data_IF_367442550757
#
_entry.id   IF_367442550757
#
_cell.length_a   1.000
_cell.length_b   1.000
_cell.length_c   1.000
_cell.angle_alpha   90.00
_cell.angle_beta   90.00
_cell.angle_gamma   90.00
#
_symmetry.space_group_name_H-M   'P 1'
#
loop_
_entity.id
_entity.type
_entity.pdbx_description
1 polymer ?
#
# COMPACT_ATOMS: atom_id res chain seq x y z
N UNK A 1 -1.60 -17.50 -0.48
CA UNK A 1 -0.64 -16.64 -1.19
C UNK A 1 0.80 -17.62 0.41
N UNK A 2 1.46 -17.97 -0.50
CA UNK A 2 2.48 -19.11 0.06
C UNK A 2 3.33 -18.35 1.04
N UNK A 3 4.19 -18.84 2.21
CA UNK A 3 5.05 -18.16 3.31
C UNK A 3 6.14 -17.78 2.37
N UNK A 4 6.45 -17.94 1.17
CA UNK A 4 7.76 -17.68 0.66
C UNK A 4 8.05 -16.05 -0.24
N UNK A 5 6.60 -15.61 -0.38
CA UNK A 5 6.12 -14.47 -0.51
C UNK A 5 6.04 -13.56 0.33
N UNK A 6 6.34 -13.74 1.91
CA UNK A 6 6.17 -13.31 3.15
C UNK A 6 7.45 -12.29 3.29
N UNK A 7 8.73 -12.55 2.27
CA UNK A 7 9.93 -12.35 3.18
C UNK A 7 10.60 -11.23 1.54
N UNK A 8 9.71 -11.13 0.91
CA UNK A 8 10.07 -9.89 -0.51
C UNK A 8 10.33 -8.38 -0.47
N UNK A 9 8.47 -8.04 0.05
CA UNK A 9 8.63 -7.19 0.11
C UNK A 9 8.53 -6.61 1.66
N UNK A 10 8.90 -7.36 2.42
CA UNK A 10 9.53 -6.46 3.67
C UNK A 10 10.82 -5.98 4.01
N UNK A 11 11.89 -6.81 2.90
CA UNK A 11 12.68 -5.39 2.86
C UNK A 11 12.95 -4.43 2.29
N UNK A 12 11.39 -3.89 1.30
CA UNK A 12 11.46 -2.90 0.97
C UNK A 12 11.52 -1.45 1.88
N UNK A 13 12.57 -0.52 1.43
CA UNK A 13 12.78 0.40 2.40
C UNK A 13 11.62 1.55 1.88
N UNK A 14 11.57 2.27 3.40
CA UNK A 14 10.21 3.07 3.54
C UNK A 14 11.22 4.43 3.55
N UNK A 15 10.46 5.14 3.02
CA UNK A 15 11.14 6.83 4.11
C UNK A 15 9.84 7.51 3.69
N UNK A 16 9.03 7.28 5.36
CA UNK A 16 8.04 8.16 6.11
C UNK A 16 8.44 8.88 6.57
N UNK A 17 7.29 9.90 6.45
CA UNK A 17 7.79 11.24 7.55
C UNK A 17 6.82 11.03 8.68
N UNK A 18 6.58 11.61 9.93
CA UNK A 18 6.18 11.41 10.91
C UNK A 18 4.57 11.83 11.02
N UNK A 19 4.02 12.99 10.04
CA UNK A 19 2.71 13.19 9.99
C UNK A 19 2.36 11.86 8.89
N UNK A 20 2.80 11.16 7.72
CA UNK A 20 2.48 10.37 7.36
C UNK A 20 2.46 8.47 8.22
N UNK A 21 3.43 8.91 9.18
CA UNK A 21 3.14 7.62 9.84
C UNK A 21 1.95 7.58 10.85
N UNK A 22 1.58 8.90 11.41
CA UNK A 22 0.53 8.88 12.14
C UNK A 22 -1.02 9.20 11.53
N UNK A 23 -1.18 9.62 10.28
CA UNK A 23 -1.98 9.24 9.17
C UNK A 23 -1.98 7.92 9.37
N UNK A 24 -1.24 6.77 8.87
CA UNK A 24 -1.25 5.51 9.23
C UNK A 24 -1.70 4.76 10.38
N UNK A 25 -1.27 4.96 11.08
CA UNK A 25 -1.42 4.99 12.75
C UNK A 25 -3.03 4.84 12.87
N UNK A 26 -3.48 6.41 12.72
CA UNK A 26 -4.65 6.93 12.20
C UNK A 26 -5.84 5.86 12.04
N UNK A 27 -5.80 5.32 10.61
CA UNK A 27 -5.99 4.64 9.80
C UNK A 27 -6.07 3.29 9.90
N UNK A 28 -5.24 2.72 10.75
CA UNK A 28 -4.98 1.25 10.87
C UNK A 28 -4.00 0.69 9.78
N UNK A 29 -3.64 1.62 8.85
CA UNK A 29 -2.83 1.17 7.86
C UNK A 29 -1.45 0.72 8.25
N UNK A 30 -0.62 -0.88 8.21
CA UNK A 30 0.31 -1.37 8.39
C UNK A 30 1.47 -1.12 7.77
N UNK A 31 2.80 -0.47 8.23
CA UNK A 31 3.46 -0.49 7.05
C UNK A 31 3.55 -1.73 5.95
N UNK A 32 3.43 -2.80 6.78
CA UNK A 32 3.39 -3.54 5.50
C UNK A 32 2.45 -3.76 4.55
N UNK A 33 1.25 -3.20 4.93
CA UNK A 33 0.17 -3.16 3.71
C UNK A 33 0.85 -2.00 2.76
N UNK A 34 1.65 -1.07 3.46
CA UNK A 34 2.39 -0.38 2.20
C UNK A 34 3.40 -0.48 1.64
N UNK A 35 4.35 -1.68 1.96
CA UNK A 35 5.42 -2.80 1.57
C UNK A 35 4.57 -3.54 0.65
N UNK A 36 3.34 -4.05 0.86
CA UNK A 36 2.75 -5.31 0.02
C UNK A 36 2.35 -4.24 -1.36
N UNK A 37 1.82 -3.36 -1.06
CA UNK A 37 1.05 -2.46 -2.11
C UNK A 37 2.34 -2.24 -2.97
N UNK A 38 3.24 -1.49 -2.64
CA UNK A 38 4.15 -0.89 -3.44
C UNK A 38 5.04 -2.49 -4.77
N UNK A 39 5.45 -3.02 -3.36
CA UNK A 39 5.78 -4.56 -3.92
C UNK A 39 4.89 -4.69 -5.05
N UNK A 40 3.50 -5.05 -5.54
CA UNK A 40 2.85 -5.80 -5.79
C UNK A 40 2.39 -4.36 -7.52
N UNK A 41 2.33 -3.45 -6.83
CA UNK A 41 2.91 -2.56 -8.32
C UNK A 41 3.78 -3.06 -9.22
N UNK A 42 4.76 -2.45 -8.50
CA UNK A 42 6.43 -2.83 -8.96
C UNK A 42 6.10 -3.81 -9.31
N UNK A 43 5.83 -5.13 -8.84
CA UNK A 43 6.27 -6.39 -9.77
C UNK A 43 5.02 -6.23 -11.02
N UNK A 44 4.03 -6.22 -11.14
CA UNK A 44 3.17 -6.66 -12.51
C UNK A 44 2.93 -4.90 -13.10
N UNK A 45 3.69 -3.98 -12.51
CA UNK A 45 3.96 -3.03 -13.80
C UNK A 45 2.14 -2.10 -13.49
N UNK A 46 1.19 -2.44 -12.81
CA UNK A 46 0.41 -1.86 -12.73
C UNK A 46 0.14 -0.66 -11.55
N UNK A 47 0.33 0.50 -12.18
CA UNK A 47 0.27 1.60 -10.92
C UNK A 47 0.03 3.43 -12.05
N UNK A 48 -0.66 4.11 -11.16
CA UNK A 48 -0.61 5.13 -11.83
C UNK A 48 0.19 6.04 -11.92
N UNK A 49 0.55 7.25 -12.69
CA UNK A 49 1.47 8.25 -12.85
C UNK A 49 0.60 9.46 -12.80
N UNK A 50 1.17 9.92 -11.88
CA UNK A 50 0.69 11.77 -11.58
C UNK A 50 1.89 12.82 -12.81
N UNK A 51 1.46 12.93 -13.76
CA UNK A 51 1.80 13.68 -14.73
C UNK A 51 2.71 14.90 -14.03
N UNK A 52 2.45 15.73 -13.22
CA UNK A 52 2.56 16.93 -12.51
C UNK A 52 3.62 16.91 -11.30
N UNK A 53 3.85 15.92 -10.97
CA UNK A 53 4.43 16.01 -9.78
C UNK A 53 5.45 14.50 -9.51
N UNK A 54 5.15 13.33 -10.79
CA UNK A 54 5.89 12.43 -11.05
C UNK A 54 5.76 11.70 -9.86
N UNK A 55 5.02 11.48 -9.32
CA UNK A 55 4.51 10.66 -8.28
C UNK A 55 4.06 9.31 -8.72
N UNK A 56 4.18 8.00 -8.14
CA UNK A 56 2.86 6.67 -8.58
C UNK A 56 1.50 7.08 -7.73
N UNK A 57 0.74 6.36 -8.18
CA UNK A 57 -0.36 5.70 -6.52
C UNK A 57 -0.59 4.37 -7.52
N UNK A 58 -0.16 3.81 -6.53
CA UNK A 58 -0.40 2.14 -6.68
C UNK A 58 -1.54 1.80 -5.37
N UNK A 59 -2.53 0.49 -5.98
CA UNK A 59 -3.12 0.36 -5.45
C UNK A 59 -3.30 -1.52 -5.13
N UNK A 60 -3.52 -1.81 -3.71
CA UNK A 60 -3.81 -3.53 -3.32
C UNK A 60 -5.02 -3.40 -2.88
N UNK A 61 -5.07 -4.98 -3.34
CA UNK A 61 -6.27 -5.61 -2.33
C UNK A 61 -6.18 -7.11 -1.97
N UNK A 62 -5.69 -7.14 -1.05
CA UNK A 62 -5.52 -8.46 -0.44
C UNK A 62 -6.89 -9.46 0.11
N UNK A 63 -7.16 -8.62 0.86
CA UNK A 63 -9.07 -8.91 1.31
C UNK A 63 -10.00 -8.27 0.79
N UNK A 64 -10.78 -7.84 2.33
CA UNK A 64 -11.91 -7.19 2.45
C UNK A 64 -11.01 -5.27 2.56
N UNK A 65 -10.47 -5.25 2.22
CA UNK A 65 -9.49 -4.05 2.15
C UNK A 65 -8.58 -3.55 1.25
N UNK A 66 -9.17 -2.52 0.33
CA UNK A 66 -7.90 -1.94 -0.64
C UNK A 66 -7.24 -0.84 0.05
N UNK A 67 -5.96 -0.96 0.14
CA UNK A 67 -4.94 0.06 0.14
C UNK A 67 -4.37 0.92 -1.11
N UNK A 68 -4.19 1.91 -1.06
CA UNK A 68 -3.70 2.56 -1.81
C UNK A 68 -2.59 3.72 -1.25
N UNK A 69 -1.76 3.72 -2.01
CA UNK A 69 -0.01 4.52 -1.80
C UNK A 69 0.38 5.35 -2.59
N UNK A 70 0.01 6.50 -2.42
CA UNK A 70 1.26 7.53 -3.07
C UNK A 70 2.82 7.50 -2.74
N UNK A 71 3.67 7.13 -4.10
CA UNK A 71 5.11 7.15 -3.40
C UNK A 71 6.01 7.76 -4.23
N UNK A 72 7.16 8.12 -4.48
CA UNK A 72 8.45 8.39 -5.50
C UNK A 72 9.56 7.34 -5.24
N UNK A 73 10.11 7.20 -6.04
CA UNK A 73 11.28 6.06 -6.18
C UNK A 73 12.36 6.98 -5.60
N UNK A 74 13.21 6.96 -4.79
CA UNK A 74 13.96 7.51 -4.06
C UNK A 74 15.35 6.57 -4.19
N UNK A 75 16.40 6.21 -5.38
CA UNK A 75 17.26 5.76 -5.22
C UNK A 75 16.63 4.16 -5.18
N UNK A 76 17.20 3.40 -4.41
CA UNK A 76 16.66 1.98 -4.18
C UNK A 76 15.64 2.15 -3.08
N UNK A 77 15.08 3.42 -2.63
CA UNK A 77 14.04 3.21 -1.55
C UNK A 77 12.92 3.83 -2.00
N UNK A 78 11.63 3.84 -1.15
CA UNK A 78 10.48 4.35 -1.96
C UNK A 78 9.64 5.71 -0.73
N UNK A 79 9.75 6.76 -1.25
CA UNK A 79 9.95 7.64 -0.27
C UNK A 79 7.66 7.61 -0.69
N UNK A 80 7.04 7.82 0.78
CA UNK A 80 5.42 7.55 0.85
C UNK A 80 4.93 9.09 1.29
N UNK A 81 4.41 9.34 0.16
CA UNK A 81 3.26 10.60 0.22
C UNK A 81 1.70 10.58 1.15
N UNK A 82 1.07 9.74 0.86
CA UNK A 82 0.10 9.66 1.27
C UNK A 82 -0.59 8.24 1.29
N UNK A 83 -1.09 7.80 2.32
CA UNK A 83 -1.55 6.18 2.29
C UNK A 83 -3.10 6.41 2.37
N UNK A 84 -4.01 5.45 1.74
CA UNK A 84 -5.59 5.34 1.91
C UNK A 84 -5.94 3.83 2.06
N UNK A 85 -7.09 4.02 2.22
CA UNK A 85 -7.86 2.56 2.95
C UNK A 85 -8.97 2.97 2.78
N UNK A 86 -9.49 1.69 1.66
CA UNK A 86 -11.27 1.18 1.78
C UNK A 86 -11.49 -0.07 2.26
N UNK A 87 -12.19 0.08 3.58
CA UNK A 87 -12.74 -1.33 3.94
C UNK A 87 -13.97 -1.56 3.59
N UNK A 88 -14.48 -2.65 2.93
CA UNK A 88 -15.96 -3.25 2.64
C UNK A 88 -16.37 -4.17 3.58
N UNK A 89 -17.14 -4.06 4.35
CA UNK A 89 -17.93 -4.69 5.30
C UNK A 89 -19.18 -5.63 4.22
N UNK A 90 -19.02 -6.90 4.07
CA UNK A 90 -19.57 -7.64 4.09
C UNK A 90 -20.40 -8.69 4.47
N UNK A 91 -21.75 -7.80 4.62
CA UNK A 91 -22.82 -8.03 5.40
C UNK A 91 -23.36 -9.68 5.23
N UNK A 92 -23.04 -10.52 5.55
CA UNK A 92 -23.69 -11.88 5.25
C UNK A 92 -25.12 -11.63 5.18
N UNK A 93 -26.18 -11.69 4.37
CA UNK A 93 -27.35 -12.26 4.69
C UNK A 93 -27.63 -13.38 5.58
N UNK A 94 -28.16 -13.58 6.51
CA UNK A 94 -28.27 -15.17 7.47
C UNK A 94 -29.40 -15.66 6.49
N UNK A 95 -29.15 -17.12 6.67
CA UNK A 95 -29.77 -18.47 6.03
C UNK A 95 -31.20 -18.15 6.60
N UNK A 96 -32.64 -18.10 6.39
CA UNK A 96 -33.58 -18.02 6.50
C UNK A 96 -34.23 -19.00 7.68
#
# INVERSE_FOLDING_TARGET
MTAEQKNVYQHISLLISEEVERLMNDRGILKEDVQRTIHHAETIGEKFINPTTGRFLASFRPDRVTYWVEYSVVGEDYHVHTTYSHRMELKRKGKP
#
